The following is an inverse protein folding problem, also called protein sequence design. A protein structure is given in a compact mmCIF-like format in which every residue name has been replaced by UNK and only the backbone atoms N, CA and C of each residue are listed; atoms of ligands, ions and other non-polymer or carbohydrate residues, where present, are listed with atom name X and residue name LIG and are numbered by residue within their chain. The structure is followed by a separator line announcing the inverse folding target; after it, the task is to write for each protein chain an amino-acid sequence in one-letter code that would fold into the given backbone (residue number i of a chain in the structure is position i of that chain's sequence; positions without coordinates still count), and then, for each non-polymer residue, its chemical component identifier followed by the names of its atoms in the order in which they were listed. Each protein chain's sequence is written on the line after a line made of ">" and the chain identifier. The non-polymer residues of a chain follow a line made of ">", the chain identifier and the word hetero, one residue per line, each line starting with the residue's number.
data_IF_335517343731
#
_entry.id   IF_335517343731
#
_cell.length_a   1.000
_cell.length_b   1.000
_cell.length_c   1.000
_cell.angle_alpha   90.00
_cell.angle_beta   90.00
_cell.angle_gamma   90.00
#
_symmetry.space_group_name_H-M   'P 1'
#
loop_
_entity.id
_entity.type
_entity.pdbx_description
1 polymer ?
#
# COMPACT_ATOMS: atom_id res chain seq x y z
N UNK A 1 -12.95 16.06 -7.51
CA UNK A 1 -13.18 17.37 -7.72
C UNK A 1 -13.27 18.51 -6.87
N UNK A 2 -14.08 18.63 -5.81
CA UNK A 2 -14.29 19.19 -4.46
C UNK A 2 -12.86 19.92 -3.73
N UNK A 3 -12.11 19.54 -4.06
CA UNK A 3 -10.30 19.76 -3.61
C UNK A 3 -9.93 21.14 -4.25
N UNK A 4 -10.58 20.79 -5.87
CA UNK A 4 -10.10 21.98 -6.35
C UNK A 4 -10.24 23.36 -6.03
N UNK A 5 -10.89 23.49 -5.08
CA UNK A 5 -11.19 25.18 -4.64
C UNK A 5 -11.75 26.03 -5.70
N UNK A 6 -12.50 25.25 -6.28
CA UNK A 6 -13.22 26.05 -8.12
C UNK A 6 -14.86 26.02 -7.35
N UNK A 7 -15.47 27.24 -7.69
CA UNK A 7 -16.86 27.34 -7.39
C UNK A 7 -17.31 26.42 -8.15
N UNK A 8 -18.95 25.79 -8.03
CA UNK A 8 -19.42 24.40 -8.41
C UNK A 8 -19.70 24.35 -9.79
N UNK A 9 -19.88 25.84 -10.47
CA UNK A 9 -20.17 25.99 -11.97
C UNK A 9 -19.00 25.68 -12.56
N UNK A 10 -17.67 25.87 -11.99
CA UNK A 10 -16.66 25.37 -12.65
C UNK A 10 -16.22 23.99 -12.54
N UNK A 11 -16.32 23.28 -11.63
CA UNK A 11 -16.39 22.14 -10.87
C UNK A 11 -17.32 21.44 -12.71
N UNK A 12 -18.83 21.72 -12.04
CA UNK A 12 -19.90 20.97 -13.15
C UNK A 12 -19.21 21.32 -14.71
N UNK A 13 -18.90 22.30 -15.08
CA UNK A 13 -18.10 22.68 -16.48
C UNK A 13 -16.99 21.93 -16.96
N UNK A 14 -16.15 21.68 -16.03
CA UNK A 14 -14.83 21.02 -15.85
C UNK A 14 -14.70 18.77 -16.26
N UNK A 15 -16.49 18.91 -15.40
CA UNK A 15 -16.82 17.44 -15.10
C UNK A 15 -17.56 17.43 -16.80
N UNK A 16 -18.07 18.28 -17.68
CA UNK A 16 -18.85 18.39 -18.75
C UNK A 16 -17.42 17.98 -19.57
N UNK A 17 -16.73 18.36 -19.55
CA UNK A 17 -15.18 18.39 -21.04
C UNK A 17 -15.23 16.76 -21.20
N UNK A 18 -14.95 16.58 -22.45
CA UNK A 18 -14.14 15.41 -22.91
C UNK A 18 -12.86 14.88 -22.27
N UNK A 19 -12.54 13.69 -21.84
CA UNK A 19 -11.11 13.54 -20.94
C UNK A 19 -9.74 13.54 -21.00
N UNK A 20 -9.67 14.26 -22.07
CA UNK A 20 -8.27 14.93 -23.08
C UNK A 20 -8.40 16.33 -23.02
N UNK A 21 -9.39 16.54 -23.12
CA UNK A 21 -9.80 18.45 -22.96
C UNK A 21 -9.46 18.64 -21.79
N UNK A 22 -10.36 18.07 -20.64
CA UNK A 22 -10.33 18.05 -19.21
C UNK A 22 -8.64 18.13 -18.64
N UNK A 23 -8.08 17.28 -19.30
CA UNK A 23 -6.63 17.08 -19.04
C UNK A 23 -5.76 18.39 -18.94
N UNK A 24 -5.96 18.64 -20.22
CA UNK A 24 -5.15 19.89 -20.85
C UNK A 24 -5.87 21.10 -19.96
N UNK A 25 -6.95 21.42 -19.95
CA UNK A 25 -7.58 22.30 -19.30
C UNK A 25 -6.88 22.76 -18.04
N UNK A 26 -6.91 21.33 -17.06
CA UNK A 26 -6.50 21.38 -15.77
C UNK A 26 -4.91 21.35 -15.52
N UNK A 27 -3.80 21.39 -16.77
CA UNK A 27 -2.59 21.42 -17.16
C UNK A 27 -2.38 22.81 -17.44
N UNK A 28 -2.99 23.77 -18.13
CA UNK A 28 -2.91 24.67 -18.79
C UNK A 28 -2.79 25.99 -17.53
N UNK A 29 -4.38 25.51 -16.95
CA UNK A 29 -4.13 26.62 -15.72
C UNK A 29 -3.66 26.08 -13.90
N UNK A 30 -2.73 24.91 -13.97
CA UNK A 30 -1.98 24.65 -13.01
C UNK A 30 -2.76 23.82 -11.83
N UNK A 31 -4.02 23.36 -12.65
CA UNK A 31 -4.90 22.40 -11.20
C UNK A 31 -4.69 21.48 -11.08
N UNK A 32 -3.97 20.62 -11.88
CA UNK A 32 -3.31 18.99 -12.09
C UNK A 32 -3.42 18.46 -11.00
N UNK A 33 -2.15 18.94 -10.18
CA UNK A 33 -1.96 18.73 -8.69
C UNK A 33 -3.30 18.56 -7.68
N UNK A 34 -3.83 19.57 -7.65
CA UNK A 34 -4.67 19.74 -6.61
C UNK A 34 -6.05 18.97 -7.64
N UNK A 35 -6.15 18.74 -8.66
CA UNK A 35 -7.29 17.79 -8.89
C UNK A 35 -6.27 16.39 -8.92
N UNK A 36 -5.21 15.64 -8.41
CA UNK A 36 -4.80 14.70 -8.54
C UNK A 36 -4.91 14.36 -7.33
N UNK A 37 -4.63 15.54 -6.16
CA UNK A 37 -4.90 15.19 -4.76
C UNK A 37 -5.88 15.10 -4.14
N UNK A 38 -7.44 16.09 -5.01
CA UNK A 38 -8.76 15.87 -4.64
C UNK A 38 -9.07 14.12 -5.59
N UNK A 39 -8.36 13.84 -5.63
CA UNK A 39 -8.53 12.01 -6.44
C UNK A 39 -8.32 10.92 -5.35
N UNK A 40 -6.92 11.26 -5.15
CA UNK A 40 -6.07 10.63 -3.55
C UNK A 40 -7.11 10.42 -2.49
N UNK A 41 -7.61 11.99 -2.32
CA UNK A 41 -8.19 12.00 -0.97
C UNK A 41 -10.17 11.52 -1.35
N UNK A 42 -10.77 11.44 -2.35
CA UNK A 42 -11.57 10.51 -2.55
C UNK A 42 -11.28 8.82 -2.75
N UNK A 43 -10.44 8.48 -2.72
CA UNK A 43 -9.79 7.13 -2.87
C UNK A 43 -9.55 6.61 -1.49
N UNK A 44 -8.73 7.57 -0.59
CA UNK A 44 -8.25 7.26 0.85
C UNK A 44 -9.62 7.25 1.47
N UNK A 45 -10.44 8.22 1.17
CA UNK A 45 -11.91 8.47 2.08
C UNK A 45 -13.07 6.84 1.83
N UNK A 46 -13.01 6.62 0.61
CA UNK A 46 -13.41 5.16 0.26
C UNK A 46 -13.41 3.83 1.33
N UNK A 47 -11.57 3.68 0.98
CA UNK A 47 -11.27 2.65 1.30
C UNK A 47 -10.89 2.67 3.14
N UNK A 48 -10.82 3.69 3.99
CA UNK A 48 -10.89 3.90 5.17
C UNK A 48 -12.45 3.11 5.55
N UNK A 49 -13.31 3.82 5.25
CA UNK A 49 -14.59 3.48 5.11
C UNK A 49 -14.36 2.01 4.88
N UNK A 50 -14.23 1.28 3.60
CA UNK A 50 -13.98 -0.17 3.26
C UNK A 50 -13.31 -0.80 4.62
N UNK A 51 -12.02 -0.14 4.83
CA UNK A 51 -11.57 -0.84 5.79
C UNK A 51 -11.88 -1.06 7.51
N UNK A 52 -13.30 0.12 7.76
CA UNK A 52 -13.95 0.16 9.16
C UNK A 52 -14.79 -0.79 9.25
N UNK A 53 -15.53 -1.22 7.91
CA UNK A 53 -16.67 -2.51 7.79
C UNK A 53 -15.57 -3.18 7.95
N UNK A 54 -14.55 -4.30 7.14
CA UNK A 54 -13.43 -5.06 6.68
C UNK A 54 -13.27 -5.59 8.53
N UNK A 55 -13.23 -4.48 9.62
CA UNK A 55 -12.54 -4.72 10.70
C UNK A 55 -14.01 -4.95 11.84
N UNK A 56 -14.96 -4.53 11.70
CA UNK A 56 -16.52 -4.79 12.09
C UNK A 56 -16.58 -5.93 12.25
N UNK A 57 -16.38 -6.75 10.87
CA UNK A 57 -16.57 -8.11 10.69
C UNK A 57 -15.63 -9.08 11.34
N UNK A 58 -14.00 -8.73 10.77
CA UNK A 58 -12.86 -9.11 11.61
C UNK A 58 -11.95 -8.23 12.18
N UNK A 59 -11.86 -8.52 13.56
CA UNK A 59 -11.62 -6.75 13.84
C UNK A 59 -9.75 -7.48 13.91
N UNK A 60 -9.04 -8.52 13.68
CA UNK A 60 -7.79 -8.83 13.40
C UNK A 60 -7.37 -9.17 11.99
N UNK A 61 -7.97 -8.19 10.83
CA UNK A 61 -7.94 -8.44 9.23
C UNK A 61 -6.39 -7.19 9.72
N UNK A 62 -5.69 -7.81 8.94
CA UNK A 62 -4.49 -6.74 8.38
C UNK A 62 -4.46 -7.15 6.91
N UNK A 63 -4.06 -5.52 6.37
CA UNK A 63 -3.96 -5.26 4.83
C UNK A 63 -2.71 -5.66 4.22
N UNK A 64 -2.03 -5.97 3.64
CA UNK A 64 -1.07 -6.11 2.84
C UNK A 64 -1.55 -5.63 1.00
N UNK A 65 0.03 -4.75 0.71
CA UNK A 65 -0.20 -3.93 -0.78
C UNK A 65 1.29 -4.79 -1.17
N UNK A 66 0.76 -5.43 -2.20
CA UNK A 66 2.13 -6.27 -3.23
C UNK A 66 2.12 -5.68 -4.55
N UNK A 67 3.58 -5.08 -4.87
CA UNK A 67 3.92 -4.25 -5.80
C UNK A 67 5.55 -4.27 -6.62
N UNK A 68 5.51 -4.51 -7.49
CA UNK A 68 7.04 -4.41 -8.22
C UNK A 68 7.87 -3.42 -7.92
N UNK A 69 6.86 -1.99 -8.05
CA UNK A 69 7.64 -0.81 -7.82
C UNK A 69 6.90 -0.02 -6.47
N UNK A 70 7.82 0.81 -5.85
CA UNK A 70 7.30 1.90 -4.95
C UNK A 70 5.86 2.69 -5.62
N UNK A 71 4.67 2.23 -4.93
CA UNK A 71 3.72 3.33 -4.93
C UNK A 71 3.75 4.25 -4.79
N UNK A 72 3.52 5.27 -6.11
CA UNK A 72 3.97 6.82 -6.78
C UNK A 72 2.76 7.65 -6.85
N UNK A 73 1.43 6.66 -8.05
CA UNK A 73 0.23 7.20 -8.95
C UNK A 73 -0.87 7.52 -7.47
N UNK A 74 -2.03 8.66 -7.55
CA UNK A 74 -2.58 8.74 -7.03
C UNK A 74 -3.82 7.84 -6.45
N UNK A 75 -3.91 6.67 -7.08
CA UNK A 75 -4.72 5.88 -6.56
C UNK A 75 -4.09 5.15 -5.64
N UNK A 76 -3.01 4.38 -5.77
CA UNK A 76 -2.63 3.41 -4.89
C UNK A 76 -2.16 4.02 -3.47
N UNK A 77 -1.56 5.55 -3.86
CA UNK A 77 -1.31 6.08 -2.53
C UNK A 77 -3.08 6.73 -1.29
N UNK A 78 -3.81 6.40 -2.33
CA UNK A 78 -4.60 7.12 -1.72
C UNK A 78 -5.55 5.55 -1.14
N UNK A 79 -5.38 4.47 -1.92
CA UNK A 79 -5.93 3.29 -1.15
C UNK A 79 -4.56 2.86 0.45
N UNK A 80 -3.04 3.12 0.20
CA UNK A 80 -2.14 2.88 1.26
C UNK A 80 -2.75 3.47 2.11
N UNK A 81 -3.18 4.93 2.03
CA UNK A 81 -3.68 6.11 3.14
C UNK A 81 -4.75 5.75 3.59
N UNK A 82 -5.64 5.15 2.75
CA UNK A 82 -6.86 4.77 3.70
C UNK A 82 -7.18 3.50 4.06
N UNK A 83 -5.91 2.41 3.67
CA UNK A 83 -6.53 1.45 4.23
C UNK A 83 -4.89 1.27 5.70
N UNK A 84 -4.68 2.28 5.86
CA UNK A 84 -3.70 2.02 6.92
C UNK A 84 -3.76 3.01 8.05
N UNK A 85 -3.41 2.84 9.37
CA UNK A 85 -3.34 3.77 10.44
C UNK A 85 -2.47 3.59 11.63
N UNK A 86 -2.16 3.96 12.15
CA UNK A 86 -0.79 4.10 13.41
C UNK A 86 -1.66 2.99 14.19
N UNK A 87 -2.24 2.55 14.30
CA UNK A 87 -2.81 1.04 14.95
C UNK A 87 -2.75 -0.31 14.27
N UNK A 88 -3.23 0.27 12.98
CA UNK A 88 -3.36 -0.66 11.83
C UNK A 88 -2.20 -0.57 10.44
N UNK A 89 -1.16 -0.57 10.53
CA UNK A 89 -0.48 -0.09 9.50
C UNK A 89 -0.56 -1.16 8.53
N UNK A 90 0.04 -0.81 6.89
CA UNK A 90 -0.25 -1.90 6.28
C UNK A 90 0.86 -2.47 5.89
N UNK A 91 1.38 -3.59 5.33
CA UNK A 91 2.05 -4.79 5.28
C UNK A 91 2.67 -4.03 3.11
N UNK A 92 3.74 -3.61 3.37
CA UNK A 92 4.08 -3.10 2.08
C UNK A 92 5.44 -4.19 1.57
N UNK A 93 4.59 -4.92 0.40
CA UNK A 93 5.68 -5.75 -0.41
C UNK A 93 6.13 -5.41 -1.37
N UNK A 94 7.38 -5.35 -1.08
CA UNK A 94 8.00 -4.61 -2.43
C UNK A 94 9.27 -5.27 -3.03
N UNK A 95 9.19 -5.27 -4.74
CA UNK A 95 10.86 -6.10 -4.96
C UNK A 95 11.90 -5.30 -4.79
N UNK A 96 11.85 -4.02 -4.85
CA UNK A 96 13.01 -3.46 -5.10
C UNK A 96 13.43 -2.73 -3.26
N UNK A 97 14.74 -2.10 -3.71
CA UNK A 97 15.08 -1.69 -2.30
C UNK A 97 15.36 -0.20 -1.62
N UNK A 98 14.23 0.50 -1.75
CA UNK A 98 14.39 1.84 -1.48
C UNK A 98 13.57 1.84 -0.14
N UNK A 99 13.88 1.14 0.91
CA UNK A 99 12.72 0.86 1.89
C UNK A 99 12.71 1.82 3.00
N UNK A 100 13.93 2.43 3.23
CA UNK A 100 13.93 3.03 4.79
C UNK A 100 13.57 4.86 4.44
N UNK A 101 14.10 4.92 3.46
CA UNK A 101 13.64 6.48 2.86
C UNK A 101 11.87 6.57 2.26
N UNK A 102 11.66 5.41 1.79
CA UNK A 102 10.00 5.32 1.51
C UNK A 102 9.35 5.60 2.84
N UNK A 103 9.07 4.54 3.74
CA UNK A 103 8.56 4.59 4.81
C UNK A 103 8.36 5.90 5.26
N UNK A 104 9.51 6.60 5.67
CA UNK A 104 9.84 8.02 6.09
C UNK A 104 8.98 9.34 4.86
N UNK A 105 8.71 9.16 3.39
CA UNK A 105 7.93 9.53 2.54
C UNK A 105 6.38 9.46 2.28
N UNK A 106 6.29 7.86 3.01
CA UNK A 106 4.75 7.80 3.05
C UNK A 106 4.68 8.20 4.62
N UNK A 107 4.84 8.47 5.52
CA UNK A 107 4.58 9.08 7.10
C UNK A 107 4.13 10.20 6.66
N UNK A 108 4.73 11.02 5.83
CA UNK A 108 4.51 12.37 5.69
C UNK A 108 3.40 12.48 4.90
N UNK A 109 2.55 11.48 4.29
CA UNK A 109 1.69 11.36 3.22
C UNK A 109 0.51 10.52 4.35
N UNK A 110 0.49 10.71 5.64
CA UNK A 110 0.06 9.83 6.65
C UNK A 110 -0.67 8.51 6.15
N UNK A 111 0.67 7.63 5.33
CA UNK A 111 0.87 6.34 5.19
C UNK A 111 1.93 5.36 6.16
N UNK A 112 0.85 4.94 6.89
CA UNK A 112 1.15 3.76 7.65
C UNK A 112 1.79 2.55 7.37
N UNK A 113 2.69 2.27 6.96
CA UNK A 113 3.33 1.48 6.31
C UNK A 113 4.29 0.49 7.24
N UNK A 114 4.58 -0.99 7.66
CA UNK A 114 5.70 -1.65 7.61
C UNK A 114 6.11 -2.54 6.04
N UNK A 115 7.03 -2.29 5.84
CA UNK A 115 7.95 -3.01 4.98
C UNK A 115 8.20 -4.59 5.38
N UNK A 116 7.64 -5.77 4.28
CA UNK A 116 7.51 -6.59 4.68
C UNK A 116 8.66 -7.22 3.49
N UNK A 117 9.59 -8.47 3.22
CA UNK A 117 10.02 -8.81 2.54
C UNK A 117 9.28 -10.26 1.99
N UNK A 118 8.79 -10.07 1.02
CA UNK A 118 9.00 -11.75 0.13
C UNK A 118 10.31 -12.50 0.05
N UNK A 119 9.63 -13.61 0.38
CA UNK A 119 10.99 -14.52 0.48
C UNK A 119 10.57 -15.64 -0.68
N UNK A 120 10.95 -16.00 -1.77
CA UNK A 120 10.59 -16.39 -2.80
C UNK A 120 11.26 -17.93 -2.97
N UNK A 121 10.26 -18.92 -1.98
CA UNK A 121 10.61 -20.48 -1.82
C UNK A 121 11.08 -20.95 -3.52
N UNK A 122 10.99 -20.82 -4.22
CA UNK A 122 11.00 -21.73 -6.01
C UNK A 122 12.63 -21.43 -6.42
N UNK A 123 13.07 -20.14 -5.89
CA UNK A 123 14.61 -19.57 -5.77
C UNK A 123 15.38 -20.28 -5.04
N UNK A 124 14.61 -20.64 -3.84
CA UNK A 124 15.59 -21.17 -3.04
C UNK A 124 16.35 -22.29 -2.92
N UNK A 125 16.74 -22.68 -3.48
CA UNK A 125 18.51 -23.78 -3.26
C UNK A 125 19.23 -22.95 -1.60
N UNK A 126 18.08 -22.45 -1.04
CA UNK A 126 18.83 -21.88 0.21
C UNK A 126 19.77 -22.95 0.66
N UNK A 127 21.50 -22.66 0.95
CA UNK A 127 21.78 -23.24 2.10
C UNK A 127 21.46 -22.81 3.24
N UNK A 128 21.44 -24.05 4.23
CA UNK A 128 21.75 -23.79 5.70
C UNK A 128 21.98 -23.20 6.60
N UNK A 129 23.68 -22.48 5.61
CA UNK A 129 23.99 -21.12 6.24
C UNK A 129 23.70 -20.18 6.18
N UNK A 130 22.86 -19.96 4.67
CA UNK A 130 22.26 -18.58 3.81
C UNK A 130 21.00 -18.27 5.03
N UNK A 131 20.44 -19.60 5.62
CA UNK A 131 19.07 -19.11 6.31
C UNK A 131 19.28 -18.23 7.64
N UNK A 132 20.90 -18.42 8.03
CA UNK A 132 20.64 -18.29 9.41
C UNK A 132 21.24 -16.76 8.68
N UNK A 133 21.89 -16.00 7.97
CA UNK A 133 21.80 -14.65 7.72
C UNK A 133 20.37 -13.82 7.40
N UNK A 134 19.61 -14.92 6.53
CA UNK A 134 18.09 -14.50 6.05
C UNK A 134 17.17 -14.07 7.07
N UNK A 135 17.78 -14.77 8.07
CA UNK A 135 16.94 -14.18 9.68
C UNK A 135 17.72 -13.18 10.58
N UNK A 136 18.68 -13.05 10.14
CA UNK A 136 19.20 -11.38 10.80
C UNK A 136 18.76 -10.68 10.04
N UNK A 137 19.05 -10.60 8.26
CA UNK A 137 18.65 -9.43 7.82
C UNK A 137 17.28 -9.36 7.82
N UNK A 138 16.38 -10.35 7.47
CA UNK A 138 14.61 -9.88 7.86
C UNK A 138 13.98 -9.72 8.94
N UNK A 139 14.67 -10.23 10.50
CA UNK A 139 14.40 -9.28 11.79
C UNK A 139 15.04 -8.39 11.85
N UNK A 140 16.32 -7.86 11.75
CA UNK A 140 16.47 -6.43 11.72
C UNK A 140 16.04 -5.16 11.08
N UNK A 141 15.99 -5.64 9.62
CA UNK A 141 15.08 -4.50 8.87
C UNK A 141 14.12 -4.71 8.69
N UNK A 142 13.48 -5.60 8.45
CA UNK A 142 11.82 -5.60 8.20
C UNK A 142 10.77 -6.06 8.98
N UNK A 143 9.40 -5.64 9.40
CA UNK A 143 8.86 -5.72 10.66
C UNK A 143 8.02 -7.46 10.52
N UNK A 144 8.45 -8.32 8.97
CA UNK A 144 7.95 -9.39 8.76
C UNK A 144 8.31 -10.06 7.72
N UNK A 145 8.27 -11.06 7.14
CA UNK A 145 8.43 -11.51 5.77
C UNK A 145 6.96 -12.35 5.49
N UNK A 146 6.93 -12.76 4.07
CA UNK A 146 5.73 -13.30 3.90
C UNK A 146 6.91 -14.47 2.96
N UNK A 147 6.46 -15.59 3.05
CA UNK A 147 6.55 -16.72 1.96
C UNK A 147 5.84 -17.01 0.77
N UNK A 148 6.49 -16.64 -1.14
CA UNK A 148 5.43 -16.81 -2.06
C UNK A 148 5.10 -18.32 -1.98
N UNK A 149 4.76 -18.97 -1.83
CA UNK A 149 4.04 -20.20 -2.12
C UNK A 149 2.72 -20.71 -1.36
N UNK A 150 1.43 -21.65 -2.19
CA UNK A 150 0.12 -22.25 -1.53
C UNK A 150 1.14 -22.75 -0.62
N UNK A 151 0.52 -22.93 1.04
CA UNK A 151 -0.06 -23.89 1.65
C UNK A 151 -1.59 -24.13 1.95
N UNK A 152 -2.07 -24.19 0.69
CA UNK A 152 -3.68 -24.55 1.06
C UNK A 152 -3.80 -26.02 2.58
N UNK A 153 -2.52 -25.89 3.26
CA UNK A 153 -2.41 -26.99 4.60
C UNK A 153 -1.91 -25.32 5.52
N UNK A 154 -3.50 -25.58 6.29
CA UNK A 154 -3.33 -24.60 7.45
C UNK A 154 -2.10 -24.70 8.42
N UNK A 155 -1.14 -23.42 8.77
CA UNK A 155 -0.37 -23.06 9.43
C UNK A 155 -0.16 -23.76 11.00
N UNK A 156 -1.63 -24.18 11.09
CA UNK A 156 -1.17 -25.36 12.36
C UNK A 156 -0.28 -26.64 12.30
N UNK A 157 -0.27 -27.04 11.06
CA UNK A 157 0.58 -28.57 10.71
C UNK A 157 1.48 -28.00 11.00
N UNK A 158 2.25 -26.48 10.27
CA UNK A 158 4.38 -26.54 10.18
C UNK A 158 4.27 -26.33 11.75
N UNK A 159 3.52 -25.57 12.63
CA UNK A 159 3.91 -25.48 13.98
C UNK A 159 4.15 -26.33 14.89
N UNK A 160 3.11 -27.62 14.56
CA UNK A 160 3.44 -29.10 15.52
C UNK A 160 4.84 -29.72 14.90
N UNK A 161 5.09 -29.32 13.74
CA UNK A 161 6.63 -30.52 13.36
C UNK A 161 7.96 -29.96 14.21
N UNK A 162 7.53 -28.18 14.81
CA UNK A 162 8.89 -27.47 15.07
C UNK A 162 8.54 -27.62 17.01
N UNK A 163 7.65 -28.71 17.06
CA UNK A 163 7.40 -28.29 18.66
C UNK A 163 7.82 -29.96 19.01
N UNK A 164 8.82 -30.71 17.91
CA UNK A 164 9.28 -31.60 18.72
C UNK A 164 10.81 -31.71 18.55
#
# INVERSE_FOLDING_TARGET
>A
MAALGLERAEIERLAALPPAVRYDTLLERGWLSRYFQGLEDAVAGRASVLRGELRRLRPDVRFAFHTSDAPTDWFSLGLLRGFSSPDAPIFLWLREDTRPTLARRYRVRDVFALSAIGLEPVRATFAPAELSRLRFAAFTEHAGFWLDGAATDSLGRVIRRFAK
#
